data_IF_149154853819
#
_entry.id   IF_149154853819
#
_cell.length_a   1.000
_cell.length_b   1.000
_cell.length_c   1.000
_cell.angle_alpha   90.00
_cell.angle_beta   90.00
_cell.angle_gamma   90.00
#
_symmetry.space_group_name_H-M   'P 1'
#
loop_
_entity.id
_entity.type
_entity.pdbx_description
1 polymer ?
#
# COMPACT_ATOMS: atom_id res chain seq x y z
N UNK A 1 -10.73 16.65 -4.00
CA UNK A 1 -10.07 15.75 -2.97
C UNK A 1 -8.79 16.53 -2.71
N UNK A 2 -8.45 17.21 -1.63
CA UNK A 2 -7.54 18.28 -1.47
C UNK A 2 -5.78 17.37 -1.40
N UNK A 3 -5.35 17.65 -2.80
CA UNK A 3 -4.06 16.88 -3.01
C UNK A 3 -2.91 17.27 -1.46
N UNK A 4 -3.15 18.47 -0.61
CA UNK A 4 -2.22 18.33 -0.10
C UNK A 4 -3.16 17.77 1.59
N UNK A 5 -4.12 17.00 1.43
CA UNK A 5 -4.57 16.22 2.72
C UNK A 5 -5.05 15.16 2.47
N UNK A 6 -4.22 14.41 0.88
CA UNK A 6 -4.17 13.20 0.63
C UNK A 6 -2.92 12.64 0.66
N UNK A 7 -2.99 11.79 1.15
CA UNK A 7 -1.48 10.56 1.61
C UNK A 7 -1.91 9.43 0.39
N UNK A 8 -0.65 9.17 -0.14
CA UNK A 8 -0.92 7.48 -1.10
C UNK A 8 0.24 6.54 0.14
N UNK A 9 -0.49 5.81 -0.07
CA UNK A 9 0.30 4.31 0.85
C UNK A 9 0.36 3.27 -0.14
N UNK A 10 1.79 3.09 -0.44
CA UNK A 10 2.13 1.79 -1.35
C UNK A 10 2.84 1.02 0.12
N UNK A 11 1.66 -0.27 -0.65
CA UNK A 11 2.15 -1.37 0.77
C UNK A 11 2.81 -2.54 0.02
N UNK A 12 3.89 -2.75 0.94
CA UNK A 12 5.36 -3.77 0.26
C UNK A 12 5.76 -3.85 -1.68
N UNK A 13 5.87 -2.68 -1.68
CA UNK A 13 6.57 -2.53 -3.23
C UNK A 13 7.99 -3.29 -3.16
N UNK A 14 8.41 -4.73 -2.68
CA UNK A 14 9.63 -5.24 -2.79
C UNK A 14 9.78 -5.06 -3.93
N UNK A 15 11.52 -4.77 -4.13
CA UNK A 15 12.52 -4.60 -5.02
C UNK A 15 12.56 -6.73 -5.88
N UNK A 16 12.55 -7.59 -5.16
CA UNK A 16 12.41 -8.99 -5.39
C UNK A 16 11.20 -9.62 -4.42
N UNK A 17 10.29 -10.22 -5.12
CA UNK A 17 9.37 -10.85 -4.31
C UNK A 17 9.71 -11.93 -3.66
N UNK A 18 9.49 -12.05 -2.14
CA UNK A 18 10.27 -12.62 -1.45
C UNK A 18 9.58 -14.58 -1.69
N UNK A 19 9.68 -15.71 -1.37
CA UNK A 19 9.44 -16.55 -1.21
C UNK A 19 8.49 -17.04 -0.13
N UNK A 20 7.20 -17.35 -0.54
CA UNK A 20 6.54 -18.31 -1.75
C UNK A 20 6.14 -17.91 -2.46
N UNK A 21 6.43 -16.23 -3.14
CA UNK A 21 5.81 -15.71 -3.81
C UNK A 21 6.58 -15.29 -5.19
N UNK A 22 8.10 -15.74 -4.73
CA UNK A 22 8.87 -15.74 -6.11
C UNK A 22 8.46 -16.98 -6.79
N UNK A 23 8.22 -17.19 -8.17
CA UNK A 23 7.65 -17.81 -9.21
C UNK A 23 5.87 -17.64 -9.48
N UNK A 24 5.54 -17.18 -8.84
CA UNK A 24 4.01 -16.08 -8.74
C UNK A 24 4.01 -14.96 -9.38
N UNK A 25 4.98 -14.14 -9.12
CA UNK A 25 5.27 -13.03 -8.99
C UNK A 25 6.33 -12.61 -10.51
N UNK A 26 6.27 -12.84 -11.81
CA UNK A 26 7.71 -12.80 -12.38
C UNK A 26 8.29 -11.15 -11.82
N UNK A 27 9.55 -11.10 -12.07
CA UNK A 27 10.09 -9.89 -12.14
C UNK A 27 9.20 -8.40 -13.09
N UNK A 28 8.83 -9.20 -14.38
CA UNK A 28 7.93 -8.48 -15.40
C UNK A 28 6.80 -7.76 -14.86
N UNK A 29 5.82 -9.03 -14.00
CA UNK A 29 4.38 -8.36 -13.43
C UNK A 29 5.03 -7.13 -12.26
N UNK A 30 5.72 -7.59 -11.23
CA UNK A 30 6.18 -6.67 -10.06
C UNK A 30 6.99 -4.91 -10.87
N UNK A 31 7.67 -5.30 -11.92
CA UNK A 31 8.01 -3.91 -12.19
C UNK A 31 6.77 -3.21 -13.32
N UNK A 32 6.13 -4.17 -13.65
CA UNK A 32 4.73 -3.53 -14.48
C UNK A 32 3.69 -3.06 -13.64
N UNK A 33 3.21 -3.62 -12.44
CA UNK A 33 2.89 -2.53 -11.70
C UNK A 33 3.69 -1.54 -11.08
N UNK A 34 4.68 -1.57 -10.46
CA UNK A 34 5.47 -0.73 -9.68
C UNK A 34 5.64 0.36 -11.01
N UNK A 35 5.62 0.35 -12.37
CA UNK A 35 5.62 1.41 -13.26
C UNK A 35 4.52 2.35 -13.11
N UNK A 36 3.54 1.43 -13.32
CA UNK A 36 2.23 2.31 -13.51
C UNK A 36 1.94 3.41 -12.04
N UNK A 37 2.28 2.57 -10.87
CA UNK A 37 2.06 3.15 -9.20
C UNK A 37 2.74 5.01 -9.32
N UNK A 38 3.75 4.09 -9.93
CA UNK A 38 5.08 5.33 -9.90
C UNK A 38 4.77 6.30 -10.76
N UNK A 39 4.13 6.10 -12.06
CA UNK A 39 3.57 7.53 -13.31
C UNK A 39 2.56 7.97 -12.97
N UNK A 40 1.50 7.24 -12.36
CA UNK A 40 0.34 7.73 -11.65
C UNK A 40 0.52 8.80 -10.62
N UNK A 41 1.48 8.32 -9.63
CA UNK A 41 2.15 9.26 -8.40
C UNK A 41 3.06 10.37 -8.81
N UNK A 42 3.43 10.10 -10.13
CA UNK A 42 4.82 11.57 -10.26
C UNK A 42 4.25 12.29 -9.72
N UNK A 43 3.34 13.38 -9.87
CA UNK A 43 2.49 14.70 -9.85
C UNK A 43 2.14 14.70 -8.09
N UNK A 44 1.67 13.58 -7.55
CA UNK A 44 1.17 13.80 -5.80
C UNK A 44 2.21 13.98 -4.87
N UNK A 45 2.21 15.32 -4.55
CA UNK A 45 2.92 15.94 -3.43
C UNK A 45 3.08 14.64 -1.79
N UNK A 46 2.29 13.78 -2.14
CA UNK A 46 2.41 12.89 -0.33
C UNK A 46 2.14 11.62 -0.86
N UNK A 47 3.32 10.57 -1.13
CA UNK A 47 3.22 9.61 -1.23
C UNK A 47 3.98 8.58 -0.41
N UNK A 48 4.22 7.75 0.32
CA UNK A 48 4.89 7.06 1.54
C UNK A 48 4.76 5.43 0.87
N UNK A 49 5.62 4.62 0.99
CA UNK A 49 6.25 3.31 1.11
C UNK A 49 6.48 2.74 2.33
N UNK A 50 5.12 2.04 2.66
CA UNK A 50 4.62 1.10 3.60
C UNK A 50 5.15 -0.41 3.99
N UNK A 51 6.53 -0.71 4.75
CA UNK A 51 6.52 -2.14 4.90
C UNK A 51 7.51 -2.19 5.93
N UNK A 52 7.64 -3.57 6.34
CA UNK A 52 8.62 -4.00 7.88
C UNK A 52 9.96 -3.54 7.41
N UNK A 53 10.50 -3.29 8.62
CA UNK A 53 12.08 -2.64 8.23
C UNK A 53 12.75 -4.34 8.01
N UNK A 54 12.13 -5.36 8.63
CA UNK A 54 13.08 -6.56 8.19
C UNK A 54 12.65 -6.66 6.83
N UNK A 55 11.76 -6.78 5.89
CA UNK A 55 11.46 -7.43 4.70
C UNK A 55 11.94 -6.24 3.92
N UNK A 56 12.05 -4.78 4.55
CA UNK A 56 12.86 -4.09 3.77
C UNK A 56 14.28 -3.67 3.60
N UNK A 57 14.69 -4.46 4.31
CA UNK A 57 16.35 -5.06 4.66
C UNK A 57 16.81 -6.20 3.82
N UNK A 58 16.14 -7.39 3.94
CA UNK A 58 16.02 -8.28 3.37
C UNK A 58 16.09 -8.55 1.50
N UNK A 59 15.00 -7.48 1.12
CA UNK A 59 14.33 -7.84 0.15
C UNK A 59 14.61 -6.54 -0.93
N UNK A 60 14.97 -5.33 -0.01
CA UNK A 60 15.02 -3.92 -0.52
C UNK A 60 13.69 -2.90 -0.92
N UNK A 61 13.93 -2.20 -1.21
CA UNK A 61 12.59 -1.17 -1.70
C UNK A 61 12.51 -1.39 -3.63
N UNK A 62 11.39 -1.29 -4.19
CA UNK A 62 11.52 -1.38 -5.41
C UNK A 62 11.89 -0.22 -5.84
N UNK A 63 13.23 0.15 -7.08
CA UNK A 63 13.77 0.96 -7.34
C UNK A 63 12.92 2.26 -7.57
N UNK A 64 11.68 2.59 -8.54
CA UNK A 64 11.07 3.61 -9.12
C UNK A 64 10.10 4.41 -7.55
N UNK A 65 10.52 3.53 -6.15
CA UNK A 65 10.37 3.99 -4.89
C UNK A 65 11.08 4.52 -3.56
N UNK A 66 12.31 4.07 -4.29
CA UNK A 66 13.80 4.35 -3.64
C UNK A 66 13.28 5.91 -2.88
N UNK A 67 12.98 6.52 -3.69
CA UNK A 67 13.13 8.25 -3.07
C UNK A 67 11.68 8.64 -2.32
N UNK A 68 11.06 7.40 -2.27
CA UNK A 68 10.25 8.43 -1.54
C UNK A 68 9.90 7.65 -0.01
N UNK A 69 9.11 8.45 0.90
CA UNK A 69 9.37 8.69 2.09
C UNK A 69 8.56 7.09 2.61
N UNK A 70 9.62 6.73 3.38
CA UNK A 70 9.46 5.39 3.94
C UNK A 70 8.77 5.39 5.23
N UNK A 71 7.75 4.59 5.93
CA UNK A 71 7.38 4.92 6.91
C UNK A 71 6.95 3.91 7.65
N UNK A 72 7.72 3.43 9.15
CA UNK A 72 7.31 2.15 9.36
C UNK A 72 5.48 1.93 10.26
N UNK A 73 5.55 0.68 9.81
CA UNK A 73 3.90 0.62 10.07
C UNK A 73 3.43 1.15 11.37
N UNK A 74 4.41 0.89 12.56
CA UNK A 74 3.83 1.34 13.91
C UNK A 74 4.05 2.92 14.12
N UNK A 75 4.72 3.60 13.19
CA UNK A 75 4.61 5.36 13.42
C UNK A 75 3.95 5.61 12.21
N UNK A 76 2.98 4.82 11.73
CA UNK A 76 1.58 5.25 10.61
C UNK A 76 1.13 6.05 11.45
N UNK A 77 -0.04 5.71 12.46
CA UNK A 77 -1.07 6.60 13.18
C UNK A 77 -0.64 8.36 13.37
N UNK A 78 0.83 7.96 13.84
CA UNK A 78 1.36 9.44 13.88
C UNK A 78 1.99 10.62 12.68
N UNK A 79 1.96 9.77 11.74
CA UNK A 79 2.53 10.11 10.41
C UNK A 79 1.41 10.86 9.57
N UNK A 80 0.48 10.29 9.92
CA UNK A 80 -1.11 10.29 9.21
C UNK A 80 -1.87 11.38 9.82
N UNK A 81 -2.05 11.41 10.54
CA UNK A 81 -2.92 12.75 11.48
C UNK A 81 -3.13 14.03 10.78
N UNK A 82 -2.31 14.76 10.11
CA UNK A 82 -2.41 15.65 9.24
C UNK A 82 -3.00 15.42 7.89
N UNK A 83 -3.14 14.14 7.46
CA UNK A 83 -4.09 13.32 6.29
C UNK A 83 -5.73 13.50 6.17
N UNK A 84 -6.79 13.94 5.55
CA UNK A 84 -7.58 13.37 5.77
C UNK A 84 -8.42 12.22 4.77
N UNK A 85 -7.38 12.23 4.30
CA UNK A 85 -7.73 11.12 2.77
C UNK A 85 -6.86 9.90 2.54
N UNK A 86 -6.52 9.14 2.84
CA UNK A 86 -5.79 7.92 2.75
C UNK A 86 -6.05 6.84 1.66
N UNK A 87 -5.43 6.64 0.79
CA UNK A 87 -5.53 6.25 -0.74
C UNK A 87 -4.35 4.82 -0.83
N UNK A 88 -4.94 3.70 -0.81
CA UNK A 88 -4.39 2.68 -0.55
C UNK A 88 -3.60 2.19 -1.77
N UNK A 89 -2.63 1.86 -2.46
CA UNK A 89 -2.12 1.53 -3.37
C UNK A 89 -1.14 -0.24 -2.94
N UNK A 90 -0.30 -0.76 -4.32
CA UNK A 90 0.32 -1.46 -3.92
C UNK A 90 0.20 -3.03 -3.97
N UNK A 91 1.19 -3.65 -3.64
CA UNK A 91 0.68 -5.23 -3.51
C UNK A 91 0.14 -5.43 -1.94
N UNK A 92 -0.07 -6.88 -2.34
CA UNK A 92 -0.99 -7.80 -1.67
C UNK A 92 -2.61 -7.09 -0.54
N UNK A 93 -3.19 -6.63 -1.82
CA UNK A 93 -4.18 -6.00 -1.50
C UNK A 93 -5.03 -6.75 -0.48
N UNK A 94 -5.88 -6.72 -0.61
CA UNK A 94 -7.26 -7.53 0.62
C UNK A 94 -6.40 -8.37 1.93
N UNK A 95 -5.00 -8.76 2.23
CA UNK A 95 -3.98 -9.03 3.13
C UNK A 95 -3.13 -8.01 4.01
N UNK A 96 -2.27 -7.90 3.19
CA UNK A 96 -1.49 -6.75 3.77
C UNK A 96 -2.54 -5.16 4.36
N UNK A 97 -2.62 -4.90 2.98
CA UNK A 97 -3.83 -3.38 3.24
C UNK A 97 -4.73 -3.51 4.05
N UNK A 98 -5.12 -4.71 4.81
CA UNK A 98 -5.97 -4.69 5.74
C UNK A 98 -5.43 -5.38 6.59
N UNK A 99 -5.02 -5.95 6.80
CA UNK A 99 -4.52 -6.91 8.07
C UNK A 99 -3.34 -6.47 8.68
N UNK A 100 -2.68 -5.64 8.69
CA UNK A 100 -1.07 -5.20 9.07
C UNK A 100 -1.35 -4.31 10.61
N UNK A 101 -1.13 -4.56 11.27
CA UNK A 101 -1.39 -4.10 12.32
C UNK A 101 -0.86 -2.76 12.33
N UNK A 102 -1.55 -1.63 12.89
CA UNK A 102 -1.24 -0.31 12.97
C UNK A 102 -1.95 0.35 11.22
N UNK A 103 -1.28 0.21 10.60
CA UNK A 103 -1.68 0.69 9.02
C UNK A 103 -2.74 0.14 8.88
N UNK A 104 -3.10 -0.98 8.74
CA UNK A 104 -4.06 -1.87 7.67
C UNK A 104 -5.58 -1.40 7.78
N UNK A 105 -6.53 -1.41 7.32
CA UNK A 105 -7.55 -0.42 7.02
C UNK A 105 -8.59 -1.29 8.07
N UNK A 106 -8.34 -2.24 8.47
CA UNK A 106 -9.36 -2.92 9.59
C UNK A 106 -9.07 -2.13 10.93
N UNK A 107 -7.48 -1.58 11.04
CA UNK A 107 -7.51 -1.10 12.01
C UNK A 107 -7.87 0.32 11.35
N UNK A 108 -7.05 1.28 10.60
CA UNK A 108 -7.40 2.69 11.07
C UNK A 108 -8.80 3.16 10.40
N UNK A 109 -9.62 1.78 9.82
CA UNK A 109 -10.96 2.23 10.02
C UNK A 109 -12.05 1.91 11.53
N UNK A 110 -11.38 2.18 12.49
CA UNK A 110 -11.88 2.12 13.40
C UNK A 110 -10.65 3.20 14.74
N UNK A 111 -10.19 4.01 13.79
CA UNK A 111 -9.41 4.86 14.88
C UNK A 111 -10.32 5.96 15.31
N UNK A 112 -9.85 6.45 16.44
CA UNK A 112 -10.97 7.77 16.93
C UNK A 112 -10.94 8.83 15.52
N UNK A 113 -9.56 8.86 14.87
CA UNK A 113 -9.48 9.66 13.71
C UNK A 113 -10.29 9.25 12.67
N UNK A 114 -10.88 10.25 12.01
CA UNK A 114 -11.64 9.43 10.90
C UNK A 114 -11.46 9.18 9.58
N UNK A 115 -10.54 8.96 9.49
CA UNK A 115 -10.08 8.79 7.79
C UNK A 115 -10.44 8.39 6.85
N UNK A 116 -10.87 9.71 5.39
CA UNK A 116 -11.40 8.74 4.18
C UNK A 116 -10.44 7.71 3.91
N UNK A 117 -11.11 6.72 3.31
CA UNK A 117 -10.18 5.13 3.11
C UNK A 117 -10.93 5.23 1.82
N UNK A 118 -9.64 5.25 0.90
CA UNK A 118 -10.09 4.75 -0.33
C UNK A 118 -9.15 3.41 -0.90
N UNK A 119 -9.47 2.51 -1.13
CA UNK A 119 -8.73 1.56 -2.32
C UNK A 119 -8.46 1.96 -3.69
N UNK A 120 -7.59 2.61 -4.12
CA UNK A 120 -7.32 2.44 -5.62
C UNK A 120 -6.58 0.88 -6.53
N UNK A 121 -8.41 0.54 -6.88
CA UNK A 121 -7.83 -0.96 -7.54
C UNK A 121 -6.61 -0.64 -8.76
N UNK A 122 -6.91 0.11 -9.63
CA UNK A 122 -5.94 0.30 -10.61
C UNK A 122 -4.19 0.23 -10.07
N UNK A 123 -3.77 1.13 -9.02
CA UNK A 123 -2.80 0.60 -8.11
C UNK A 123 -2.90 -0.27 -7.48
N UNK A 124 -3.41 -1.34 -7.54
CA UNK A 124 -3.34 -2.61 -6.04
C UNK A 124 -3.24 -3.98 -7.09
N UNK A 125 -2.35 -4.76 -6.42
CA UNK A 125 -2.19 -6.15 -6.83
C UNK A 125 -2.45 -7.42 -5.82
N UNK A 126 -2.93 -8.20 -5.99
CA UNK A 126 -3.37 -9.13 -5.10
C UNK A 126 -1.95 -10.28 -5.10
N UNK A 127 -2.68 -10.95 -4.04
CA UNK A 127 -1.75 -11.93 -3.89
C UNK A 127 -2.21 -12.92 -5.06
N UNK A 128 -0.88 -13.77 -5.80
CA UNK A 128 -1.64 -15.10 -6.35
C UNK A 128 -2.06 -16.15 -5.80
N UNK A 129 -3.20 -16.23 -6.39
CA UNK A 129 -4.48 -17.10 -5.89
C UNK A 129 -5.85 -15.97 -5.35
N UNK A 130 -5.76 -15.44 -4.94
CA UNK A 130 -6.62 -14.45 -4.58
C UNK A 130 -7.65 -13.52 -5.28
N UNK A 131 -8.72 -13.50 -5.14
CA UNK A 131 -10.16 -12.97 -6.05
C UNK A 131 -10.26 -11.52 -5.85
N UNK A 132 -10.40 -10.62 -6.83
CA UNK A 132 -10.81 -9.46 -6.45
C UNK A 132 -12.20 -9.45 -5.93
N UNK A 133 -13.46 -10.24 -6.43
CA UNK A 133 -14.38 -10.50 -5.96
C UNK A 133 -14.31 -11.04 -3.92
N UNK A 134 -13.29 -11.35 -3.66
CA UNK A 134 -12.89 -11.79 -2.27
C UNK A 134 -12.28 -10.71 -1.65
N UNK A 135 -11.64 -9.88 -2.04
CA UNK A 135 -10.82 -9.16 -1.78
C UNK A 135 -11.90 -7.68 -1.65
N UNK A 136 -12.58 -7.45 -2.51
CA UNK A 136 -13.95 -6.62 -2.41
C UNK A 136 -14.75 -6.76 -1.21
N UNK A 137 -15.24 -8.13 -1.19
CA UNK A 137 -15.89 -8.18 0.13
C UNK A 137 -15.19 -8.21 1.65
N UNK A 138 -13.72 -8.48 1.67
CA UNK A 138 -13.13 -8.30 2.74
C UNK A 138 -13.14 -6.48 2.99
N UNK A 139 -13.34 -5.67 2.23
CA UNK A 139 -12.78 -4.64 2.68
C UNK A 139 -13.79 -3.40 2.22
N UNK A 140 -15.03 -4.23 1.92
CA UNK A 140 -16.18 -3.22 1.34
C UNK A 140 -16.72 -1.96 2.24
N UNK A 141 -16.66 -2.44 4.22
CA UNK A 141 -17.26 -1.90 4.88
C UNK A 141 -15.79 -0.84 5.71
N UNK A 142 -14.72 -0.78 4.80
CA UNK A 142 -13.72 0.20 5.33
C UNK A 142 -13.57 1.57 4.75
N UNK A 143 -13.92 1.03 3.08
CA UNK A 143 -13.75 2.32 2.19
C UNK A 143 -14.49 3.16 2.58
N UNK A 144 -14.66 4.57 2.78
CA UNK A 144 -15.83 5.64 2.81
C UNK A 144 -16.46 5.56 1.92
#
# INVERSE_FOLDING_TARGET
>A
MDPQKTAYLIFDPWRVQPPPFEGNYTDNINDYHANKIAEYLENKPHKFVLMFESTKEFYGVHKKFENYEFIRHQDFRNRMMWFENLIYCGFHHGRCTIDTKDSGAKYVSQDKHKWNIFFKKDLLCLLPGDSWIEMDERSKNMEN
#
